data_IF_907481731271
#
_entry.id   IF_907481731271
#
_cell.length_a   1.000
_cell.length_b   1.000
_cell.length_c   1.000
_cell.angle_alpha   90.00
_cell.angle_beta   90.00
_cell.angle_gamma   90.00
#
_symmetry.space_group_name_H-M   'P 1'
#
loop_
_entity.id
_entity.type
_entity.pdbx_description
1 polymer ?
#
# COMPACT_ATOMS: atom_id res chain seq x y z
N UNK A 1 -39.98 -3.57 8.55
CA UNK A 1 -39.28 -2.84 9.07
C UNK A 1 -37.75 -2.87 9.43
N UNK A 2 -37.41 -4.66 9.82
CA UNK A 2 -35.97 -4.63 9.97
C UNK A 2 -35.78 -4.98 8.39
N UNK A 3 -35.88 -5.38 7.56
CA UNK A 3 -35.05 -5.45 6.38
C UNK A 3 -34.40 -4.06 5.85
N UNK A 4 -35.16 -3.21 5.78
CA UNK A 4 -34.62 -1.87 5.46
C UNK A 4 -33.57 -1.23 6.40
N UNK A 5 -33.30 -1.52 7.40
CA UNK A 5 -32.68 -1.21 8.43
C UNK A 5 -31.37 -2.11 8.27
N UNK A 6 -31.78 -3.10 8.38
CA UNK A 6 -30.32 -4.24 7.74
C UNK A 6 -29.54 -4.06 6.48
N UNK A 7 -30.52 -3.44 5.46
CA UNK A 7 -29.64 -3.52 4.03
C UNK A 7 -29.02 -2.01 4.43
N UNK A 8 -29.80 -0.52 5.02
CA UNK A 8 -28.89 0.40 5.20
C UNK A 8 -27.88 0.33 6.38
N UNK A 9 -27.56 -0.98 6.98
CA UNK A 9 -26.76 -1.06 8.14
C UNK A 9 -25.32 -1.77 7.46
N UNK A 10 -26.04 -2.56 6.27
CA UNK A 10 -24.95 -3.96 5.66
C UNK A 10 -23.67 -2.53 4.59
N UNK A 11 -24.94 -1.51 4.07
CA UNK A 11 -24.23 -0.55 3.47
C UNK A 11 -23.29 0.35 3.66
N UNK A 12 -23.96 0.62 4.92
CA UNK A 12 -22.62 1.27 5.73
C UNK A 12 -21.45 0.93 6.48
N UNK A 13 -21.88 -0.63 7.21
CA UNK A 13 -20.81 -1.64 7.26
C UNK A 13 -19.53 -2.20 5.98
N UNK A 14 -20.37 -2.35 4.76
CA UNK A 14 -19.27 -2.61 3.64
C UNK A 14 -18.38 -1.21 3.35
N UNK A 15 -19.04 0.04 3.39
CA UNK A 15 -18.33 1.42 2.93
C UNK A 15 -17.47 1.81 4.09
N UNK A 16 -17.46 0.79 5.28
CA UNK A 16 -16.42 1.39 6.57
C UNK A 16 -15.19 0.95 5.83
N UNK A 17 -14.04 1.54 6.20
CA UNK A 17 -12.31 1.59 6.17
C UNK A 17 -12.22 0.22 6.76
N UNK A 18 -12.67 -0.07 7.96
CA UNK A 18 -12.43 -1.61 8.85
C UNK A 18 -12.62 -2.40 8.20
N UNK A 19 -13.86 -2.58 7.61
CA UNK A 19 -14.16 -3.60 6.52
C UNK A 19 -13.65 -3.93 5.52
N UNK A 20 -13.23 -2.73 4.52
CA UNK A 20 -11.79 -2.79 3.37
C UNK A 20 -10.48 -3.53 4.34
N UNK A 21 -10.16 -3.00 5.57
CA UNK A 21 -9.20 -3.65 5.75
C UNK A 21 -8.56 -5.04 6.07
N UNK A 22 -10.42 -5.20 7.03
CA UNK A 22 -9.98 -6.67 7.07
C UNK A 22 -10.50 -7.74 6.34
N UNK A 23 -10.78 -7.17 5.03
CA UNK A 23 -11.08 -7.88 4.09
C UNK A 23 -9.54 -8.28 3.01
N UNK A 24 -9.24 -7.10 2.97
CA UNK A 24 -7.60 -7.68 2.17
C UNK A 24 -6.76 -8.13 3.19
N UNK A 25 -6.81 -7.88 4.49
CA UNK A 25 -5.99 -8.40 5.46
C UNK A 25 -6.12 -10.53 5.23
N UNK A 26 -7.35 -10.78 5.44
CA UNK A 26 -7.88 -12.09 5.06
C UNK A 26 -7.17 -12.45 3.85
N UNK A 27 -7.50 -11.45 2.58
CA UNK A 27 -7.28 -12.30 1.23
C UNK A 27 -5.59 -12.17 0.86
N UNK A 28 -5.18 -11.17 1.85
CA UNK A 28 -3.67 -11.30 2.25
C UNK A 28 -2.96 -12.49 2.61
N UNK A 29 -3.56 -12.91 3.69
CA UNK A 29 -3.39 -14.31 4.41
C UNK A 29 -3.44 -15.31 3.70
N UNK A 30 -4.80 -15.61 2.90
CA UNK A 30 -4.76 -16.67 1.89
C UNK A 30 -3.80 -16.53 0.95
N UNK A 31 -3.16 -15.05 0.03
CA UNK A 31 -2.28 -15.39 -0.69
C UNK A 31 -0.86 -16.06 -0.11
N UNK A 32 -0.70 -15.76 0.83
CA UNK A 32 0.38 -16.36 1.78
C UNK A 32 0.43 -17.34 1.69
N UNK A 33 -0.88 -18.23 2.50
CA UNK A 33 -0.57 -19.82 2.41
C UNK A 33 -1.09 -20.19 0.91
N UNK A 34 -0.56 -19.63 0.15
CA UNK A 34 -0.36 -20.45 -1.15
C UNK A 34 0.94 -20.04 -1.79
N UNK A 35 1.63 -18.87 -1.48
CA UNK A 35 2.86 -18.42 -1.60
C UNK A 35 4.23 -19.30 -0.85
N UNK A 36 3.67 -19.71 0.80
CA UNK A 36 4.52 -20.37 1.38
C UNK A 36 4.66 -21.86 0.48
N UNK A 37 3.74 -22.61 -0.67
CA UNK A 37 4.07 -23.41 -0.73
C UNK A 37 4.88 -23.68 -1.98
N UNK A 38 5.04 -22.44 -2.42
CA UNK A 38 5.86 -21.99 -3.77
C UNK A 38 7.04 -21.41 -3.25
N UNK A 39 7.37 -21.94 -2.09
CA UNK A 39 9.32 -21.64 -1.33
C UNK A 39 9.23 -19.80 -1.16
N UNK A 40 8.42 -18.97 -1.35
CA UNK A 40 8.27 -17.84 -0.72
C UNK A 40 8.87 -17.31 0.46
N UNK A 41 9.56 -16.23 0.83
CA UNK A 41 9.63 -15.31 2.11
C UNK A 41 8.32 -15.29 2.94
N UNK A 42 8.54 -15.44 4.24
CA UNK A 42 7.66 -15.11 5.44
C UNK A 42 7.09 -13.57 4.89
N UNK A 43 5.49 -13.75 4.92
CA UNK A 43 4.75 -12.16 5.04
C UNK A 43 4.81 -11.85 3.34
N UNK A 44 4.93 -12.65 2.86
CA UNK A 44 5.51 -11.77 1.52
C UNK A 44 3.47 -11.79 0.57
N UNK A 45 2.64 -11.76 1.11
CA UNK A 45 0.98 -12.07 0.41
C UNK A 45 0.99 -10.95 -0.35
N UNK A 46 1.21 -9.54 -0.10
CA UNK A 46 0.82 -8.36 -0.80
C UNK A 46 2.06 -7.33 -0.20
N UNK A 47 2.73 -6.69 -1.01
CA UNK A 47 3.00 -5.83 -0.09
C UNK A 47 4.20 -4.98 -1.55
N UNK A 48 3.65 -3.71 -1.36
CA UNK A 48 3.79 -2.70 -3.06
C UNK A 48 5.36 -2.48 -3.03
N UNK A 49 6.15 -2.26 -2.21
CA UNK A 49 7.23 -1.88 -1.82
C UNK A 49 8.54 -3.01 -2.11
N UNK A 50 8.06 -4.21 -2.09
CA UNK A 50 8.88 -5.31 -1.96
C UNK A 50 8.57 -6.12 -3.21
N UNK A 51 7.13 -5.69 -3.70
CA UNK A 51 7.11 -6.09 -4.98
C UNK A 51 8.08 -5.11 -6.07
N UNK A 52 8.34 -4.24 -5.87
CA UNK A 52 8.27 -2.87 -6.62
C UNK A 52 10.08 -3.14 -6.67
N UNK A 53 10.62 -3.50 -5.33
CA UNK A 53 11.83 -4.08 -5.48
C UNK A 53 12.31 -5.02 -6.27
N UNK A 54 11.76 -6.24 -6.27
CA UNK A 54 11.81 -7.37 -6.54
C UNK A 54 12.06 -6.57 -8.01
N UNK A 55 11.49 -6.61 -9.01
CA UNK A 55 10.79 -5.99 -10.45
C UNK A 55 12.13 -5.25 -10.78
N UNK A 56 12.52 -4.24 -10.14
CA UNK A 56 13.79 -3.33 -10.22
C UNK A 56 15.15 -4.14 -9.91
N UNK A 57 15.36 -4.81 -9.11
CA UNK A 57 16.09 -6.18 -8.89
C UNK A 57 16.60 -6.55 -10.45
N UNK A 58 15.38 -7.37 -10.82
CA UNK A 58 15.42 -8.40 -11.66
C UNK A 58 15.57 -7.67 -13.16
N UNK A 59 15.06 -6.43 -12.93
CA UNK A 59 15.32 -5.38 -14.50
C UNK A 59 16.98 -5.34 -14.66
N UNK A 60 17.37 -4.82 -13.44
CA UNK A 60 18.64 -4.19 -13.03
C UNK A 60 19.52 -5.80 -13.38
N UNK A 61 19.47 -7.08 -12.48
CA UNK A 61 20.30 -8.15 -13.08
C UNK A 61 19.93 -8.52 -14.45
N UNK A 62 18.95 -8.58 -15.30
CA UNK A 62 19.23 -8.92 -16.30
C UNK A 62 19.55 -8.06 -17.60
N UNK A 63 20.06 -6.96 -16.91
CA UNK A 63 20.47 -5.46 -17.83
C UNK A 63 22.13 -5.40 -17.75
N UNK A 64 22.34 -5.95 -16.45
CA UNK A 64 23.57 -5.05 -15.70
C UNK A 64 24.38 -6.85 -15.62
N UNK A 65 24.02 -7.92 -15.53
CA UNK A 65 24.40 -9.01 -15.25
C UNK A 65 25.11 -9.24 -13.90
N UNK A 66 24.63 -8.36 -12.97
CA UNK A 66 24.30 -8.40 -11.46
C UNK A 66 23.56 -9.34 -10.90
N UNK A 67 23.86 -9.97 -9.55
CA UNK A 67 23.52 -10.90 -8.45
C UNK A 67 22.48 -10.10 -7.77
N UNK A 68 21.44 -9.07 -7.61
CA UNK A 68 20.97 -8.57 -6.50
C UNK A 68 19.97 -9.95 -6.04
N UNK A 69 19.84 -9.72 -4.66
CA UNK A 69 18.88 -10.36 -3.87
C UNK A 69 17.04 -9.68 -4.21
N UNK A 70 16.72 -11.41 -5.20
CA UNK A 70 15.27 -11.66 -5.67
C UNK A 70 14.25 -12.47 -5.00
N UNK A 71 13.60 -12.18 -4.36
CA UNK A 71 12.68 -13.33 -4.44
C UNK A 71 12.51 -14.72 -4.87
N UNK A 72 12.40 -15.36 -4.77
CA UNK A 72 12.47 -17.05 -5.19
C UNK A 72 11.24 -16.94 -6.32
N UNK A 73 9.72 -16.72 -5.41
CA UNK A 73 8.79 -16.22 -6.86
C UNK A 73 9.11 -15.47 -7.44
N UNK A 74 9.48 -14.19 -7.68
CA UNK A 74 10.14 -13.03 -8.07
C UNK A 74 10.95 -13.39 -9.43
N UNK A 75 12.13 -14.14 -9.17
CA UNK A 75 12.83 -15.41 -9.61
C UNK A 75 12.95 -15.66 -11.03
N UNK A 76 11.14 -16.36 -10.62
CA UNK A 76 10.80 -17.19 -11.52
C UNK A 76 9.93 -16.73 -12.60
N UNK A 77 10.11 -15.39 -12.95
CA UNK A 77 9.50 -14.53 -14.16
C UNK A 77 8.18 -15.00 -14.46
N UNK A 78 7.23 -15.60 -14.10
CA UNK A 78 5.77 -15.47 -14.09
C UNK A 78 4.89 -14.69 -13.58
N UNK A 79 4.97 -14.29 -12.28
CA UNK A 79 4.52 -13.78 -11.21
C UNK A 79 5.19 -12.54 -10.57
N UNK A 80 6.36 -11.69 -10.90
CA UNK A 80 6.73 -10.71 -10.15
C UNK A 80 6.00 -9.33 -10.05
N UNK A 81 5.17 -9.42 -10.30
CA UNK A 81 4.59 -7.86 -10.63
C UNK A 81 2.84 -7.48 -10.05
N UNK A 82 2.00 -8.39 -9.47
CA UNK A 82 0.99 -8.56 -9.39
C UNK A 82 0.03 -7.20 -8.93
N UNK A 83 0.77 -6.85 -7.80
CA UNK A 83 0.28 -6.02 -6.70
C UNK A 83 -0.08 -4.83 -7.12
N UNK A 84 0.96 -4.08 -8.13
CA UNK A 84 0.83 -2.83 -8.52
C UNK A 84 0.03 -2.89 -9.47
N UNK A 85 0.05 -3.61 -10.86
CA UNK A 85 -0.32 -3.96 -12.33
C UNK A 85 -2.21 -4.08 -12.13
N UNK A 86 -2.35 -4.98 -10.22
CA UNK A 86 -3.67 -5.04 -10.14
C UNK A 86 -4.16 -4.05 -9.30
N UNK A 87 -3.38 -3.23 -8.47
CA UNK A 87 -3.84 -1.95 -7.81
C UNK A 87 -4.39 -0.68 -8.76
N UNK A 88 -3.51 -1.14 -9.54
CA UNK A 88 -3.68 -0.11 -11.26
C UNK A 88 -4.59 -0.40 -11.91
N UNK A 89 -5.07 -1.85 -12.28
CA UNK A 89 -6.10 -2.32 -13.01
C UNK A 89 -7.47 -2.30 -12.10
N UNK A 90 -7.33 -2.49 -10.77
CA UNK A 90 -8.90 -2.35 -10.01
C UNK A 90 -9.29 -1.01 -9.97
N UNK A 91 -8.15 -0.65 -9.43
CA UNK A 91 -8.57 0.78 -9.51
C UNK A 91 -9.26 2.01 -10.15
N UNK A 92 -8.66 1.79 -11.96
CA UNK A 92 -8.63 2.20 -12.85
C UNK A 92 -10.80 1.48 -13.20
N UNK A 93 -10.74 0.46 -12.74
CA UNK A 93 -12.14 -0.53 -12.57
C UNK A 93 -12.91 -0.06 -12.36
N UNK A 94 -12.86 0.26 -10.65
CA UNK A 94 -13.72 0.94 -9.96
C UNK A 94 -13.86 2.12 -9.56
N UNK A 95 -13.16 2.81 -10.03
CA UNK A 95 -13.13 4.38 -10.38
C UNK A 95 -13.99 4.67 -11.53
N UNK A 96 -14.31 4.05 -12.93
CA UNK A 96 -14.89 3.97 -13.86
C UNK A 96 -16.27 3.68 -13.98
N UNK A 97 -16.38 2.34 -12.85
CA UNK A 97 -17.73 2.10 -12.64
C UNK A 97 -18.20 3.06 -11.67
N UNK A 98 -17.84 3.51 -10.92
CA UNK A 98 -18.42 4.73 -9.76
C UNK A 98 -18.32 6.02 -10.72
N UNK A 99 -17.66 6.07 -12.06
CA UNK A 99 -18.04 7.63 -12.53
C UNK A 99 -17.17 8.68 -12.05
N UNK A 100 -16.02 8.27 -11.12
CA UNK A 100 -15.12 9.23 -10.32
C UNK A 100 -14.06 9.52 -11.25
N UNK A 101 -13.87 9.03 -11.47
CA UNK A 101 -12.57 8.77 -12.56
C UNK A 101 -12.29 10.57 -13.22
N UNK A 102 -11.13 11.37 -12.87
CA UNK A 102 -11.07 12.25 -13.46
C UNK A 102 -9.53 12.64 -13.31
N UNK A 103 -8.93 12.84 -14.84
CA UNK A 103 -7.51 13.66 -15.00
C UNK A 103 -7.10 14.52 -13.79
N UNK A 104 -6.23 14.62 -12.81
CA UNK A 104 -5.28 15.68 -12.60
C UNK A 104 -4.39 16.28 -13.35
N UNK A 105 -4.21 17.45 -13.41
CA UNK A 105 -3.82 18.86 -14.35
C UNK A 105 -2.70 18.50 -12.77
N UNK A 106 -1.30 18.01 -13.14
CA UNK A 106 -0.38 18.43 -12.33
C UNK A 106 0.86 19.80 -12.92
N UNK A 107 1.06 20.85 -11.92
CA UNK A 107 1.90 21.31 -11.91
C UNK A 107 3.62 20.78 -12.52
N UNK A 108 4.76 21.57 -13.02
CA UNK A 108 5.92 20.87 -13.08
C UNK A 108 6.32 20.91 -11.13
N UNK A 109 6.35 21.48 -10.72
CA UNK A 109 6.74 21.83 -9.67
C UNK A 109 6.18 20.69 -8.43
N UNK A 110 4.79 20.46 -8.54
CA UNK A 110 4.04 19.89 -7.52
C UNK A 110 4.73 18.07 -8.37
N UNK A 111 4.77 17.90 -9.56
CA UNK A 111 5.55 16.67 -10.25
C UNK A 111 6.62 15.95 -9.53
N UNK A 112 7.36 17.37 -9.16
CA UNK A 112 8.44 17.19 -8.86
C UNK A 112 8.98 16.51 -6.90
N UNK A 113 8.20 17.67 -6.63
CA UNK A 113 7.59 17.07 -4.88
C UNK A 113 7.05 15.79 -4.70
N UNK A 114 6.64 15.29 -5.48
CA UNK A 114 6.09 14.05 -5.69
C UNK A 114 7.02 13.03 -6.04
N UNK A 115 7.68 12.92 -6.99
CA UNK A 115 8.66 11.86 -7.22
C UNK A 115 9.62 11.90 -6.35
N UNK A 116 10.32 12.83 -5.64
CA UNK A 116 10.97 12.99 -4.49
C UNK A 116 10.45 12.09 -3.20
N UNK A 117 9.48 12.74 -2.73
CA UNK A 117 8.22 11.67 -1.67
C UNK A 117 8.19 10.17 -2.07
N UNK A 118 7.55 10.31 -3.16
CA UNK A 118 8.14 8.92 -3.13
C UNK A 118 9.03 8.15 -3.61
N UNK A 119 10.75 8.71 -3.70
CA UNK A 119 11.71 8.03 -3.52
C UNK A 119 11.76 8.11 -1.96
N UNK A 120 11.68 9.03 -0.77
CA UNK A 120 11.63 8.90 0.46
C UNK A 120 11.17 7.73 0.75
N UNK A 121 9.77 7.41 0.88
CA UNK A 121 8.52 6.50 1.01
C UNK A 121 9.27 5.53 0.58
N UNK A 122 9.76 4.67 -0.11
CA UNK A 122 10.35 3.58 -1.05
C UNK A 122 11.83 3.22 0.10
N UNK A 123 12.49 4.39 0.44
CA UNK A 123 13.78 4.11 1.20
C UNK A 123 13.11 3.69 2.90
N UNK A 124 12.25 4.26 3.22
CA UNK A 124 11.96 4.43 4.46
C UNK A 124 10.96 2.87 4.86
N UNK A 125 10.53 2.41 3.52
CA UNK A 125 9.59 1.28 3.57
C UNK A 125 10.47 -0.13 3.25
N UNK A 126 11.81 0.37 2.84
CA UNK A 126 12.53 -0.62 2.64
C UNK A 126 13.77 -0.57 4.22
N UNK A 127 13.77 0.69 4.47
CA UNK A 127 13.99 0.03 5.96
C UNK A 127 13.68 -0.72 7.33
N UNK A 128 12.29 -0.30 7.15
CA UNK A 128 11.23 -0.90 7.79
C UNK A 128 11.02 -2.45 7.68
N UNK A 129 11.51 -3.25 6.60
CA UNK A 129 11.35 -4.04 6.03
C UNK A 129 10.20 -4.87 5.10
N UNK A 130 9.49 -3.76 4.89
CA UNK A 130 8.02 -3.49 4.29
C UNK A 130 6.89 -2.35 4.47
N UNK A 131 6.02 -2.88 3.60
CA UNK A 131 4.54 -1.91 3.55
C UNK A 131 3.87 -2.41 5.00
N UNK A 132 2.93 -1.59 5.23
CA UNK A 132 2.25 -1.74 6.11
C UNK A 132 1.19 -3.18 6.11
N UNK A 133 0.87 -3.66 5.51
CA UNK A 133 0.61 -4.99 4.96
C UNK A 133 1.15 -6.06 5.79
N UNK A 134 2.70 -5.96 4.44
CA UNK A 134 4.03 -6.99 4.93
C UNK A 134 4.19 -7.01 6.54
N UNK A 135 4.50 -5.75 7.35
CA UNK A 135 4.58 -5.63 8.40
C UNK A 135 3.46 -6.27 9.35
N UNK A 136 2.07 -5.85 9.21
CA UNK A 136 1.00 -6.51 9.82
C UNK A 136 1.09 -8.17 10.11
N UNK A 137 1.74 -8.48 8.07
CA UNK A 137 1.52 -10.05 8.38
C UNK A 137 2.59 -10.40 9.41
N UNK A 138 3.83 -9.81 9.44
CA UNK A 138 4.77 -10.16 10.01
C UNK A 138 5.12 -10.39 11.65
N UNK A 139 4.32 -9.27 12.12
CA UNK A 139 3.12 -9.17 13.28
C UNK A 139 2.39 -10.33 13.94
N UNK A 140 1.97 -10.56 12.81
CA UNK A 140 1.05 -12.22 12.75
C UNK A 140 1.96 -13.32 13.29
N UNK A 141 2.83 -13.19 12.18
CA UNK A 141 4.12 -14.09 12.73
C UNK A 141 4.60 -14.35 13.79
N UNK A 142 4.69 -13.14 14.66
CA UNK A 142 5.57 -13.02 16.02
C UNK A 142 6.49 -12.00 15.96
N UNK A 143 6.32 -11.13 14.79
CA UNK A 143 7.33 -10.33 14.94
C UNK A 143 7.79 -8.99 15.39
N UNK A 144 7.39 -8.72 16.47
CA UNK A 144 7.76 -7.97 17.58
C UNK A 144 8.12 -6.77 16.63
N UNK A 145 8.91 -6.64 16.36
CA UNK A 145 9.70 -5.08 15.61
C UNK A 145 8.78 -4.78 14.82
N UNK A 146 8.15 -5.73 13.85
CA UNK A 146 7.12 -5.30 12.87
C UNK A 146 5.74 -4.11 13.40
N UNK A 147 5.76 -4.68 14.69
CA UNK A 147 4.55 -4.35 15.71
C UNK A 147 5.08 -2.69 16.01
N UNK A 148 6.16 -2.57 16.17
CA UNK A 148 7.40 -1.33 16.32
C UNK A 148 6.74 -0.15 15.27
N UNK A 149 7.10 -0.79 14.14
CA UNK A 149 6.92 0.03 12.70
C UNK A 149 5.63 -0.09 12.27
N UNK A 150 5.07 -0.38 12.59
CA UNK A 150 3.92 -0.15 12.45
C UNK A 150 3.21 1.23 13.36
N UNK A 151 3.29 0.87 14.58
CA UNK A 151 2.90 1.81 15.80
C UNK A 151 3.64 3.59 15.09
N UNK A 152 4.98 3.34 14.57
CA UNK A 152 6.08 4.80 14.24
C UNK A 152 5.41 5.08 12.90
N UNK A 153 4.57 4.24 12.22
CA UNK A 153 4.49 4.78 10.84
C UNK A 153 2.79 5.02 11.05
N UNK A 154 2.01 4.66 12.16
CA UNK A 154 0.79 5.22 12.12
C UNK A 154 1.20 6.61 12.94
N UNK A 155 2.10 7.04 14.05
CA UNK A 155 2.61 7.86 14.97
C UNK A 155 2.69 9.35 13.65
N UNK A 156 3.66 8.95 12.98
CA UNK A 156 3.82 9.76 11.49
C UNK A 156 3.22 10.38 10.50
N UNK A 157 2.07 9.31 10.48
CA UNK A 157 0.86 9.58 9.19
C UNK A 157 0.28 10.45 10.56
N UNK A 158 -0.17 10.07 12.06
CA UNK A 158 -0.99 11.45 12.37
C UNK A 158 -0.01 12.47 12.82
N UNK A 159 0.89 12.86 13.13
CA UNK A 159 1.50 13.95 13.11
C UNK A 159 1.89 14.57 12.31
N UNK A 160 1.85 14.08 10.69
CA UNK A 160 1.84 14.96 9.42
C UNK A 160 0.49 15.51 8.92
N UNK A 161 -0.74 14.37 9.33
CA UNK A 161 -1.80 14.77 9.08
C UNK A 161 -2.62 16.10 9.51
N UNK A 162 -1.75 16.11 11.82
CA UNK A 162 -2.19 17.10 12.06
C UNK A 162 -1.39 18.37 11.21
N UNK A 163 -0.55 18.38 11.35
CA UNK A 163 0.45 19.63 10.23
C UNK A 163 -0.44 20.18 9.67
N UNK A 164 -0.47 19.41 8.58
CA UNK A 164 -1.54 19.62 7.30
C UNK A 164 -2.87 20.15 7.14
N UNK A 165 -3.59 19.88 8.57
CA UNK A 165 -4.87 20.20 8.60
C UNK A 165 -4.51 21.84 9.60
N UNK A 166 -3.52 21.61 10.30
CA UNK A 166 -3.47 23.41 11.01
C UNK A 166 -2.94 24.27 10.09
N UNK A 167 -2.38 23.91 8.98
CA UNK A 167 -1.51 25.11 8.20
C UNK A 167 -2.90 25.22 7.26
N UNK A 168 -4.05 24.57 7.04
CA UNK A 168 -5.41 24.46 6.25
C UNK A 168 -6.21 25.47 6.85
N UNK A 169 -6.29 25.28 7.73
CA UNK A 169 -7.10 26.08 8.95
C UNK A 169 -6.88 27.51 9.45
N UNK A 170 -5.22 27.69 9.16
CA UNK A 170 -4.74 29.20 9.60
C UNK A 170 -4.81 29.92 7.92
N UNK A 171 -4.95 28.67 6.77
CA UNK A 171 -5.10 29.57 5.59
C UNK A 171 -6.29 30.06 5.24
N UNK A 172 -7.46 29.26 5.72
CA UNK A 172 -8.60 29.59 5.43
C UNK A 172 -9.00 30.56 6.55
N UNK A 173 -8.93 30.92 7.87
CA UNK A 173 -8.70 32.03 8.35
C UNK A 173 -8.14 33.27 8.14
N UNK A 174 -7.24 33.01 6.70
CA UNK A 174 -7.53 34.26 6.34
C UNK A 174 -6.99 34.88 4.98
N UNK A 175 -8.11 33.71 4.57
CA UNK A 175 -9.12 34.43 3.39
C UNK A 175 -10.32 34.76 3.86
N UNK A 176 -10.80 34.60 4.97
CA UNK A 176 -12.22 35.23 5.50
C UNK A 176 -11.91 36.54 6.07
N UNK A 177 -10.84 37.19 6.35
CA UNK A 177 -10.36 38.06 6.47
C UNK A 177 -9.84 38.84 5.68
#
# INVERSE_FOLDING_TARGET
>A
MNDLNKESFLKRLIRSPIFLGFLIGILSAVLQAFLFAAGGPEAYGFCVACHTRDLVNDIVNSIFGISLTVAPFSAAAYAPVLSIIGVMIGSFIASRSNREFRLKKSNWSSAVLYFFSGIAVLIFALLLGGCPYRAALRFAYGDFVALIGILAMAFGVFVGTRIVLAKMKKQLKEEDI
#
